data_IF_888744920609
#
_entry.id   IF_888744920609
#
_cell.length_a   1.000
_cell.length_b   1.000
_cell.length_c   1.000
_cell.angle_alpha   90.00
_cell.angle_beta   90.00
_cell.angle_gamma   90.00
#
_symmetry.space_group_name_H-M   'P 1'
#
loop_
_entity.id
_entity.type
_entity.pdbx_description
1 polymer ?
#
# COMPACT_ATOMS: atom_id res chain seq x y z
N UNK A 1 32.21 -18.50 -18.82
CA UNK A 1 31.70 -19.57 -19.10
C UNK A 1 30.83 -19.94 -18.41
N UNK A 2 28.96 -19.82 -17.81
CA UNK A 2 28.25 -19.30 -18.99
C UNK A 2 27.09 -18.79 -17.84
N UNK A 3 26.81 -17.16 -18.58
CA UNK A 3 25.56 -17.04 -17.83
C UNK A 3 24.06 -17.37 -18.65
N UNK A 4 23.16 -17.65 -17.45
CA UNK A 4 21.75 -17.95 -18.32
C UNK A 4 20.77 -17.15 -17.60
N UNK A 5 20.85 -15.83 -18.33
CA UNK A 5 19.19 -14.97 -18.76
C UNK A 5 18.18 -15.06 -18.21
N UNK A 6 17.95 -14.05 -17.22
CA UNK A 6 16.84 -13.44 -17.53
C UNK A 6 15.93 -12.97 -18.61
N UNK A 7 14.70 -13.75 -18.64
CA UNK A 7 13.61 -13.11 -19.61
C UNK A 7 12.70 -12.66 -18.95
N UNK A 8 11.75 -11.49 -19.08
CA UNK A 8 11.10 -10.93 -18.10
C UNK A 8 10.47 -10.42 -19.12
N UNK A 9 9.38 -10.89 -20.05
CA UNK A 9 8.02 -10.75 -20.52
C UNK A 9 7.29 -9.78 -20.06
N UNK A 10 7.73 -8.20 -20.57
CA UNK A 10 6.81 -6.85 -20.10
C UNK A 10 6.36 -6.99 -21.43
N UNK A 11 4.71 -7.39 -21.44
CA UNK A 11 3.66 -7.28 -22.43
C UNK A 11 2.81 -6.05 -21.89
N UNK A 12 3.01 -4.95 -22.67
CA UNK A 12 1.90 -4.04 -22.72
C UNK A 12 1.18 -3.98 -22.83
N UNK A 13 -0.20 -3.67 -22.03
CA UNK A 13 -1.51 -3.70 -22.20
C UNK A 13 -2.31 -3.26 -21.51
N UNK A 14 -2.32 -1.48 -20.92
CA UNK A 14 -3.14 -0.47 -20.71
C UNK A 14 -3.61 0.15 -21.66
N UNK A 15 -5.20 -0.48 -22.09
CA UNK A 15 -5.29 0.48 -23.29
C UNK A 15 -7.22 -0.42 -23.30
N UNK A 16 -8.55 0.97 -23.30
CA UNK A 16 -9.92 0.30 -23.82
C UNK A 16 -10.34 -0.58 -22.55
N UNK A 17 -11.24 0.06 -21.70
CA UNK A 17 -12.59 -0.85 -21.38
C UNK A 17 -12.95 0.80 -20.76
N UNK A 18 -12.72 1.57 -21.17
CA UNK A 18 -14.04 2.62 -20.74
C UNK A 18 -14.97 2.86 -22.15
N UNK A 19 -16.11 2.42 -22.35
CA UNK A 19 -17.30 2.60 -23.56
C UNK A 19 -18.07 1.83 -23.01
N UNK A 20 -19.42 1.43 -22.06
CA UNK A 20 -21.04 0.83 -22.71
C UNK A 20 -21.76 1.25 -21.35
N UNK A 21 -22.24 3.01 -21.81
CA UNK A 21 -22.95 3.26 -21.29
C UNK A 21 -23.44 3.90 -22.71
N UNK A 22 -24.15 2.81 -23.63
CA UNK A 22 -25.21 3.12 -24.75
C UNK A 22 -26.66 2.12 -24.66
N UNK A 23 -27.58 2.74 -24.69
CA UNK A 23 -28.58 2.18 -24.80
C UNK A 23 -29.06 1.67 -25.95
N UNK A 24 -29.70 0.65 -25.02
CA UNK A 24 -30.87 -0.10 -25.91
C UNK A 24 -31.23 -0.49 -27.31
N UNK A 25 -31.70 -1.40 -28.08
CA UNK A 25 -33.09 -1.58 -28.21
C UNK A 25 -33.63 -3.00 -27.91
N UNK A 26 -34.92 -2.91 -26.58
CA UNK A 26 -35.74 -4.64 -26.71
C UNK A 26 -36.42 -4.72 -27.91
N UNK A 27 -35.99 -5.82 -28.22
CA UNK A 27 -36.46 -6.59 -29.17
C UNK A 27 -38.00 -6.51 -29.20
N UNK A 28 -38.63 -6.03 -30.13
CA UNK A 28 -40.01 -6.19 -30.62
C UNK A 28 -40.58 -7.46 -30.65
N UNK A 29 -41.56 -8.41 -29.49
CA UNK A 29 -41.88 -9.13 -30.51
C UNK A 29 -42.91 -9.41 -30.76
N UNK A 30 -44.07 -9.35 -32.01
CA UNK A 30 -45.01 -9.34 -32.32
C UNK A 30 -45.86 -10.62 -31.88
N UNK A 31 -47.27 -10.13 -31.63
CA UNK A 31 -48.20 -11.37 -31.38
C UNK A 31 -48.57 -12.51 -32.30
N UNK A 32 -49.28 -13.51 -31.43
CA UNK A 32 -51.01 -12.89 -32.04
C UNK A 32 -52.27 -13.56 -30.73
N UNK A 33 -53.21 -11.71 -30.40
CA UNK A 33 -54.31 -12.00 -30.71
C UNK A 33 -55.16 -13.48 -30.23
N UNK A 34 -55.53 -13.20 -28.88
CA UNK A 34 -56.60 -14.14 -28.23
C UNK A 34 -57.95 -12.92 -27.70
N UNK A 35 -58.93 -13.04 -28.03
CA UNK A 35 -60.26 -11.44 -28.06
C UNK A 35 -60.75 -12.39 -26.75
N UNK A 36 -60.76 -11.48 -25.53
CA UNK A 36 -61.92 -11.18 -24.28
C UNK A 36 -62.02 -10.21 -23.45
N UNK A 37 -63.01 -9.36 -23.83
CA UNK A 37 -63.47 -8.05 -23.33
C UNK A 37 -63.49 -8.29 -21.61
N UNK A 38 -62.84 -7.46 -21.14
CA UNK A 38 -63.36 -6.92 -19.74
C UNK A 38 -63.06 -5.77 -19.30
N UNK A 39 -63.81 -4.86 -19.20
CA UNK A 39 -63.69 -3.30 -18.48
C UNK A 39 -62.66 -3.19 -17.30
N UNK A 40 -61.56 -2.76 -17.13
CA UNK A 40 -61.89 -1.38 -15.72
C UNK A 40 -60.77 -0.82 -15.61
N UNK A 41 -60.74 0.54 -15.40
CA UNK A 41 -59.66 1.50 -14.71
C UNK A 41 -58.40 1.39 -14.97
N UNK A 42 -57.44 2.61 -16.06
CA UNK A 42 -56.16 3.10 -16.19
C UNK A 42 -56.01 3.53 -14.88
N UNK A 43 -55.04 3.06 -14.35
CA UNK A 43 -54.38 3.89 -13.19
C UNK A 43 -52.88 4.60 -14.28
N UNK A 44 -53.59 5.89 -13.79
CA UNK A 44 -52.23 6.89 -14.52
C UNK A 44 -50.33 6.27 -14.20
N UNK A 45 -49.75 6.12 -15.68
CA UNK A 45 -48.71 5.69 -15.31
C UNK A 45 -48.09 6.55 -14.08
N UNK A 46 -47.33 6.70 -13.43
CA UNK A 46 -47.10 7.54 -12.71
C UNK A 46 -45.19 7.62 -13.22
N UNK A 47 -44.72 8.66 -13.97
CA UNK A 47 -43.96 8.88 -14.59
C UNK A 47 -42.96 8.34 -13.64
N UNK A 48 -42.27 8.14 -12.64
CA UNK A 48 -40.92 7.69 -12.23
C UNK A 48 -40.25 8.85 -12.22
N UNK A 49 -39.96 9.74 -10.89
CA UNK A 49 -39.06 11.18 -10.92
C UNK A 49 -37.61 10.56 -11.29
N UNK A 50 -36.65 10.93 -12.22
CA UNK A 50 -35.68 10.87 -12.50
C UNK A 50 -34.61 10.98 -11.37
N UNK A 51 -34.70 9.25 -10.35
CA UNK A 51 -33.26 9.58 -9.38
C UNK A 51 -32.47 9.59 -9.77
N UNK A 52 -32.02 11.27 -9.50
CA UNK A 52 -31.19 11.72 -9.60
C UNK A 52 -29.74 10.82 -9.04
N UNK A 53 -28.96 9.88 -9.13
CA UNK A 53 -28.01 9.49 -9.19
C UNK A 53 -26.76 10.41 -8.13
N UNK A 54 -27.14 10.85 -7.10
CA UNK A 54 -26.27 11.86 -6.28
C UNK A 54 -25.10 10.73 -5.95
N UNK A 55 -23.82 11.16 -6.20
CA UNK A 55 -22.74 10.60 -5.98
C UNK A 55 -22.64 10.11 -4.58
N UNK A 56 -23.30 9.28 -3.49
CA UNK A 56 -22.92 8.95 -2.21
C UNK A 56 -21.20 9.50 -1.92
N UNK A 57 -20.85 10.58 -1.71
CA UNK A 57 -19.34 10.64 -1.66
C UNK A 57 -19.40 10.24 -0.09
N UNK A 58 -18.62 9.21 0.26
CA UNK A 58 -18.15 8.81 1.73
C UNK A 58 -16.84 9.85 1.95
N UNK A 59 -17.28 10.93 2.53
CA UNK A 59 -16.67 12.40 3.02
C UNK A 59 -15.51 11.67 4.27
N UNK A 60 -16.13 10.75 4.87
CA UNK A 60 -14.95 10.09 6.74
C UNK A 60 -13.93 9.00 5.43
N UNK A 61 -13.99 8.32 4.42
CA UNK A 61 -12.92 7.43 3.35
C UNK A 61 -12.16 8.71 2.85
N UNK A 62 -12.78 9.88 2.79
CA UNK A 62 -11.80 11.03 1.89
C UNK A 62 -10.78 11.79 2.47
N UNK A 63 -11.49 12.09 3.82
CA UNK A 63 -10.60 12.41 4.78
C UNK A 63 -9.72 11.65 5.27
N UNK A 64 -9.84 10.57 5.11
CA UNK A 64 -8.50 9.13 6.06
C UNK A 64 -8.03 8.91 4.52
N UNK A 65 -8.28 8.47 3.51
CA UNK A 65 -7.03 8.85 2.72
C UNK A 65 -6.03 10.37 2.47
N UNK A 66 -6.55 11.50 2.53
CA UNK A 66 -6.11 12.56 2.76
C UNK A 66 -5.20 12.61 3.99
N UNK A 67 -5.43 12.26 4.77
CA UNK A 67 -4.19 11.95 6.28
C UNK A 67 -3.33 11.42 5.48
N UNK A 68 -3.32 9.94 5.56
CA UNK A 68 -2.47 8.97 4.68
C UNK A 68 -1.48 9.41 3.72
N UNK A 69 -1.90 10.42 2.83
CA UNK A 69 -1.42 11.03 1.91
C UNK A 69 -0.21 12.36 2.36
N UNK A 70 -1.12 13.04 3.47
CA UNK A 70 0.04 13.42 4.04
C UNK A 70 0.61 13.37 5.70
N UNK A 71 0.47 11.73 5.90
CA UNK A 71 1.62 10.99 6.53
C UNK A 71 2.55 10.72 5.78
N UNK A 72 2.43 10.14 4.56
CA UNK A 72 3.49 9.97 3.46
C UNK A 72 4.32 11.18 3.26
N UNK A 73 3.59 12.49 2.67
CA UNK A 73 4.59 13.61 2.39
C UNK A 73 5.38 13.68 4.06
N UNK A 74 4.61 13.93 4.82
CA UNK A 74 5.63 13.85 6.23
C UNK A 74 6.72 13.26 6.50
N UNK A 75 6.37 12.04 6.57
CA UNK A 75 7.34 11.17 6.33
C UNK A 75 8.42 11.41 5.81
N UNK A 76 8.32 11.66 4.41
CA UNK A 76 9.23 11.45 3.07
C UNK A 76 10.49 13.06 3.87
N UNK A 77 9.25 13.87 4.16
CA UNK A 77 10.38 15.42 4.39
C UNK A 77 10.74 15.11 6.13
N UNK A 78 10.96 13.92 6.55
CA UNK A 78 11.37 13.84 7.59
C UNK A 78 10.94 14.29 8.71
N UNK A 79 9.58 15.14 8.71
CA UNK A 79 8.52 15.09 10.14
C UNK A 79 7.89 14.17 10.96
N UNK A 80 8.84 13.41 11.43
CA UNK A 80 8.46 12.38 11.98
C UNK A 80 7.38 12.18 12.46
N UNK A 81 7.30 13.18 13.61
CA UNK A 81 6.09 13.50 14.36
C UNK A 81 4.87 13.49 13.91
N UNK A 82 4.87 14.62 12.81
CA UNK A 82 3.48 15.22 12.53
C UNK A 82 3.11 13.61 11.63
N UNK A 83 4.33 13.11 10.87
CA UNK A 83 3.57 11.94 10.05
C UNK A 83 2.90 10.76 10.93
N UNK A 84 3.38 10.68 11.72
CA UNK A 84 3.01 9.57 12.72
C UNK A 84 1.85 9.99 13.73
N UNK A 85 1.56 11.05 13.96
CA UNK A 85 0.33 11.65 14.28
C UNK A 85 -0.98 11.71 13.73
N UNK A 86 -0.72 11.76 12.17
CA UNK A 86 -1.23 11.65 10.89
C UNK A 86 -1.61 10.53 10.61
N UNK A 87 -0.75 9.58 11.33
CA UNK A 87 -1.24 7.59 10.71
C UNK A 87 -1.85 7.51 11.79
N UNK A 88 -1.48 7.67 13.03
CA UNK A 88 -2.67 7.53 14.29
C UNK A 88 -4.10 8.27 14.37
N UNK A 89 -4.32 9.25 13.73
CA UNK A 89 -5.37 10.21 13.28
C UNK A 89 -6.00 8.94 12.15
N UNK A 90 -5.54 8.90 10.93
CA UNK A 90 -6.33 8.13 10.52
C UNK A 90 -6.98 6.60 10.61
N UNK A 91 -5.86 5.99 11.40
CA UNK A 91 -5.98 4.29 12.47
C UNK A 91 -7.73 4.77 13.22
N UNK A 92 -7.33 6.16 14.31
CA UNK A 92 -8.55 6.35 15.19
C UNK A 92 -9.96 6.53 14.52
N UNK A 93 -10.03 6.98 13.15
CA UNK A 93 -11.40 7.43 12.51
C UNK A 93 -11.50 5.63 11.89
N UNK A 94 -11.29 4.66 11.83
CA UNK A 94 -11.14 3.05 11.22
C UNK A 94 -12.36 3.32 10.60
N UNK A 95 -12.08 4.09 9.38
CA UNK A 95 -13.09 4.51 8.22
C UNK A 95 -13.14 2.27 7.48
N UNK A 96 -12.50 2.18 7.33
CA UNK A 96 -12.05 0.78 6.93
C UNK A 96 -10.89 -0.15 7.34
N UNK A 97 -10.60 -1.52 7.33
CA UNK A 97 -10.12 -1.77 7.00
C UNK A 97 -9.00 -1.96 6.63
N UNK A 98 -8.82 -1.42 5.34
CA UNK A 98 -7.75 -0.99 4.07
C UNK A 98 -7.04 -0.08 4.84
N UNK A 99 -7.99 1.26 5.13
CA UNK A 99 -7.40 2.37 5.38
C UNK A 99 -6.43 1.76 6.76
N UNK A 100 -6.80 1.29 7.77
CA UNK A 100 -6.15 0.77 8.88
C UNK A 100 -5.00 0.01 8.26
N UNK A 101 -5.24 -0.68 7.50
CA UNK A 101 -3.76 -1.37 6.71
C UNK A 101 -2.94 -0.79 6.49
N UNK A 102 -3.10 0.32 5.90
CA UNK A 102 -2.11 1.57 4.92
C UNK A 102 -1.69 1.95 6.29
N UNK A 103 -2.27 2.49 7.02
CA UNK A 103 -1.64 3.43 8.39
C UNK A 103 -0.82 2.41 9.46
N UNK A 104 -1.03 1.04 9.60
CA UNK A 104 -0.19 0.77 10.31
C UNK A 104 1.21 0.72 8.92
N UNK A 105 1.02 -0.09 8.01
CA UNK A 105 2.26 -0.08 7.73
C UNK A 105 3.23 1.06 7.56
N UNK A 106 2.27 2.48 7.33
CA UNK A 106 3.38 3.59 7.42
C UNK A 106 3.83 3.69 8.65
N UNK A 107 3.20 3.13 9.68
CA UNK A 107 3.62 3.39 11.66
C UNK A 107 4.66 2.50 11.28
N UNK A 108 5.19 1.22 10.37
CA UNK A 108 6.03 0.18 10.45
C UNK A 108 7.04 0.41 10.05
N UNK A 109 7.04 1.78 9.02
CA UNK A 109 7.87 2.55 7.96
C UNK A 109 8.58 3.39 8.47
N UNK A 110 7.49 4.25 9.42
CA UNK A 110 8.05 4.77 9.61
C UNK A 110 9.07 4.76 11.34
N UNK A 111 8.76 3.79 12.02
CA UNK A 111 9.49 3.10 13.68
C UNK A 111 10.82 2.43 12.72
N UNK A 112 11.04 1.93 11.59
CA UNK A 112 12.13 1.26 10.90
C UNK A 112 12.88 2.26 10.46
N UNK A 113 12.92 3.44 10.13
CA UNK A 113 13.57 4.67 9.58
C UNK A 113 14.29 4.79 10.06
N UNK A 114 15.81 4.77 10.59
CA UNK A 114 16.85 4.58 10.79
C UNK A 114 17.27 6.81 11.33
N UNK A 115 16.95 7.21 10.53
CA UNK A 115 17.14 8.43 10.43
C UNK A 115 15.56 9.20 12.05
N UNK A 116 14.83 8.56 12.01
CA UNK A 116 14.02 8.66 12.97
C UNK A 116 14.38 8.26 14.49
N UNK A 117 14.16 9.89 15.12
CA UNK A 117 14.87 9.71 16.90
C UNK A 117 13.78 8.65 17.59
N UNK A 118 12.71 8.78 16.74
CA UNK A 118 12.04 7.63 17.93
C UNK A 118 12.35 6.39 16.78
N UNK A 119 13.31 5.65 16.45
CA UNK A 119 12.93 4.34 15.75
C UNK A 119 12.79 3.55 16.41
N UNK A 120 12.07 2.24 16.72
CA UNK A 120 12.27 1.22 16.94
C UNK A 120 11.80 0.28 16.36
N UNK A 121 12.19 -1.18 16.24
CA UNK A 121 12.31 -1.92 15.60
C UNK A 121 11.17 -2.87 16.79
N UNK A 122 11.20 -2.92 17.68
CA UNK A 122 9.86 -3.22 18.77
C UNK A 122 8.94 -2.70 18.48
N UNK A 123 8.96 -1.37 18.71
CA UNK A 123 7.40 -0.77 18.56
C UNK A 123 7.09 -1.23 17.25
N UNK A 124 7.90 -1.32 15.78
CA UNK A 124 7.33 -1.75 14.52
C UNK A 124 6.65 -3.29 14.53
N UNK A 125 7.43 -4.14 15.29
CA UNK A 125 7.15 -5.83 15.70
C UNK A 125 5.93 -5.47 16.47
N UNK A 126 5.65 -4.93 16.97
CA UNK A 126 4.02 -4.36 18.18
C UNK A 126 2.87 -3.99 17.09
N UNK A 127 3.18 -2.85 16.11
CA UNK A 127 2.14 -2.42 14.74
C UNK A 127 2.20 -3.21 13.58
N UNK A 128 2.94 -4.30 13.32
CA UNK A 128 2.44 -5.80 12.47
C UNK A 128 1.84 -6.87 13.34
N UNK A 129 2.16 -6.78 14.64
CA UNK A 129 0.89 -8.10 15.08
C UNK A 129 -0.79 -7.26 14.61
N UNK A 130 -0.61 -6.02 14.99
CA UNK A 130 -2.18 -5.65 15.17
C UNK A 130 -2.27 -5.28 13.48
N UNK A 131 -1.59 -5.58 12.34
CA UNK A 131 -1.75 -5.27 11.16
C UNK A 131 -2.09 -6.78 11.00
N UNK A 132 -1.51 -7.95 11.20
CA UNK A 132 -1.89 -9.19 11.02
C UNK A 132 -3.20 -9.51 11.48
N UNK A 133 -3.60 -8.73 12.59
CA UNK A 133 -5.09 -9.23 13.18
C UNK A 133 -6.34 -8.34 12.07
N UNK A 134 -5.89 -7.31 11.54
CA UNK A 134 -6.41 -6.67 10.26
C UNK A 134 -6.47 -7.64 9.38
N UNK A 135 -5.32 -7.78 8.66
CA UNK A 135 -5.21 -8.23 7.50
C UNK A 135 -6.32 -9.93 7.37
N UNK A 136 -6.15 -10.45 8.96
CA UNK A 136 -7.29 -11.20 9.26
C UNK A 136 -8.51 -11.43 9.50
N UNK A 137 -8.91 -10.21 9.42
CA UNK A 137 -10.38 -9.99 9.69
C UNK A 137 -10.91 -9.01 7.80
N UNK A 138 -10.07 -8.83 7.74
CA UNK A 138 -10.25 -8.54 6.06
C UNK A 138 -10.37 -9.74 5.06
N UNK A 139 -9.99 -10.94 5.49
CA UNK A 139 -9.78 -12.15 4.71
C UNK A 139 -11.11 -12.83 3.53
N UNK A 140 -12.47 -12.28 3.97
CA UNK A 140 -13.90 -12.05 3.34
C UNK A 140 -14.01 -11.02 2.63
N UNK A 141 -13.33 -10.18 2.74
CA UNK A 141 -14.12 -8.83 2.28
C UNK A 141 -12.88 -8.32 1.10
N UNK A 142 -13.47 -7.07 0.06
CA UNK A 142 -12.85 -6.49 -0.65
C UNK A 142 -11.39 -5.93 -0.61
N UNK A 143 -10.78 -5.65 0.60
CA UNK A 143 -9.64 -5.28 1.21
C UNK A 143 -8.64 -6.91 1.39
N UNK A 144 -9.18 -8.00 1.19
CA UNK A 144 -8.70 -9.09 1.55
C UNK A 144 -6.98 -9.19 1.35
N UNK A 145 -6.98 -9.01 -0.12
CA UNK A 145 -5.93 -9.41 -0.99
C UNK A 145 -4.67 -8.14 -0.67
N UNK A 146 -5.05 -7.23 -0.61
CA UNK A 146 -4.66 -5.68 -0.03
C UNK A 146 -3.83 -5.53 1.28
N UNK A 147 -4.60 -5.91 2.40
CA UNK A 147 -4.61 -5.85 3.79
C UNK A 147 -3.00 -6.96 3.98
N UNK A 148 -3.41 -8.04 3.17
CA UNK A 148 -2.53 -9.12 3.18
C UNK A 148 -1.19 -8.88 2.55
N UNK A 149 -1.15 -8.40 1.22
CA UNK A 149 -0.13 -7.74 0.92
C UNK A 149 0.96 -7.00 1.82
N UNK A 150 0.33 -5.92 2.16
CA UNK A 150 0.76 -4.85 3.40
C UNK A 150 0.87 -5.51 4.36
N UNK A 151 0.39 -6.36 4.92
CA UNK A 151 1.24 -7.01 5.95
C UNK A 151 2.70 -7.95 6.15
N UNK A 152 2.21 -8.85 4.36
CA UNK A 152 3.49 -9.49 4.57
C UNK A 152 4.69 -8.68 3.77
N UNK A 153 4.83 -7.42 3.58
CA UNK A 153 5.82 -6.19 3.02
C UNK A 153 6.16 -5.88 4.45
N UNK A 154 5.70 -5.90 5.19
CA UNK A 154 5.58 -4.80 6.49
C UNK A 154 6.92 -6.38 7.38
N UNK A 155 6.36 -7.27 6.70
CA UNK A 155 7.45 -8.58 7.90
C UNK A 155 8.50 -8.69 7.30
N UNK A 156 8.63 -8.78 5.41
CA UNK A 156 9.83 -8.39 4.97
C UNK A 156 10.35 -7.23 5.14
N UNK A 157 9.86 -5.94 6.06
CA UNK A 157 10.54 -4.67 6.03
C UNK A 157 11.32 -5.24 7.05
N UNK A 158 10.67 -5.40 7.93
CA UNK A 158 11.58 -5.68 9.49
C UNK A 158 12.50 -6.94 9.65
N UNK A 159 12.49 -7.72 8.58
CA UNK A 159 13.21 -9.41 8.45
C UNK A 159 14.64 -8.25 7.86
N UNK A 160 14.39 -7.49 6.58
CA UNK A 160 15.38 -6.39 6.19
C UNK A 160 16.55 -5.47 7.14
N UNK A 161 15.41 -5.07 7.93
CA UNK A 161 16.20 -3.78 8.86
C UNK A 161 16.89 -4.46 9.71
N UNK A 162 16.56 -6.00 10.83
CA UNK A 162 17.67 -6.92 10.74
C UNK A 162 19.04 -7.21 10.43
N UNK A 163 18.14 -7.87 9.18
CA UNK A 163 19.66 -7.90 8.43
C UNK A 163 20.52 -7.21 8.22
N UNK A 164 20.32 -5.70 7.63
CA UNK A 164 21.02 -4.33 7.62
C UNK A 164 22.12 -3.96 9.08
N UNK A 165 21.59 -4.94 9.90
CA UNK A 165 22.42 -4.73 11.45
C UNK A 165 23.67 -5.46 11.39
N UNK A 166 23.80 -6.72 10.45
CA UNK A 166 24.98 -7.55 10.32
C UNK A 166 25.83 -7.13 9.25
N UNK A 167 24.79 -6.61 8.31
CA UNK A 167 25.73 -6.05 6.98
C UNK A 167 26.88 -4.78 7.63
N UNK A 168 25.94 -3.76 7.80
CA UNK A 168 26.79 -2.69 9.25
C UNK A 168 28.41 -3.17 10.21
N UNK A 169 28.01 -4.15 10.89
CA UNK A 169 29.16 -4.78 11.49
C UNK A 169 29.66 -5.33 11.06
N UNK A 170 29.77 -5.90 9.15
CA UNK A 170 30.57 -6.40 8.61
C UNK A 170 31.26 -5.16 7.71
N UNK A 171 30.80 -4.25 7.67
CA UNK A 171 31.39 -3.35 7.00
C UNK A 171 32.34 -2.32 7.78
N UNK A 172 31.70 -2.41 9.02
CA UNK A 172 33.14 -2.00 10.10
C UNK A 172 34.08 -2.35 9.79
N UNK A 173 34.16 -4.07 10.50
CA UNK A 173 35.11 -4.92 10.34
C UNK A 173 36.03 -4.56 9.65
N UNK A 174 35.97 -4.50 7.82
CA UNK A 174 36.18 -4.42 6.77
C UNK A 174 36.54 -3.19 6.68
N UNK A 175 36.25 -2.24 7.13
CA UNK A 175 37.13 -0.64 7.08
C UNK A 175 38.30 -0.30 8.00
N UNK A 176 37.62 -1.50 9.35
CA UNK A 176 38.74 -1.00 10.10
C UNK A 176 40.47 -2.20 9.53
N UNK A 177 40.35 -3.00 9.19
CA UNK A 177 41.17 -4.48 8.05
C UNK A 177 42.07 -3.91 7.16
N UNK A 178 41.24 -2.77 6.81
CA UNK A 178 41.39 -1.71 5.21
C UNK A 178 42.60 -1.05 5.92
N UNK A 179 42.36 -0.04 6.90
CA UNK A 179 42.90 0.57 7.72
C UNK A 179 44.33 0.60 8.15
N UNK A 180 43.99 -0.78 8.81
CA UNK A 180 45.50 -1.50 9.34
C UNK A 180 46.20 -1.59 7.91
N UNK A 181 46.03 -2.50 7.27
CA UNK A 181 47.05 -2.85 5.74
C UNK A 181 47.27 -1.63 5.33
N UNK A 182 46.55 -1.00 5.24
CA UNK A 182 47.05 0.64 4.21
C UNK A 182 48.27 1.39 5.72
N UNK A 183 47.91 1.25 6.89
CA UNK A 183 49.07 1.74 7.81
C UNK A 183 50.02 0.95 7.50
N UNK A 184 49.86 -0.94 7.36
CA UNK A 184 51.73 -1.92 7.42
C UNK A 184 51.78 -1.30 5.64
N UNK A 185 51.21 -1.12 5.18
CA UNK A 185 51.57 -0.68 3.88
C UNK A 185 52.64 0.46 3.82
N UNK A 186 52.26 1.51 4.50
CA UNK A 186 52.65 3.14 4.85
C UNK A 186 53.89 3.10 5.55
N UNK A 187 54.30 1.74 6.58
CA UNK A 187 55.41 1.60 7.41
C UNK A 187 55.75 0.75 6.53
N UNK A 188 56.11 -0.29 5.70
CA UNK A 188 56.05 -0.94 4.60
C UNK A 188 57.13 -0.41 3.65
N UNK A 189 56.71 0.82 3.15
CA UNK A 189 57.18 1.94 2.37
C UNK A 189 58.35 2.90 3.09
N UNK A 190 57.98 2.88 4.06
CA UNK A 190 58.97 3.89 5.16
C UNK A 190 60.18 3.50 4.99
N UNK A 191 60.12 1.61 5.87
CA UNK A 191 61.43 0.93 5.59
C UNK A 191 61.83 0.64 4.33
N UNK A 192 61.52 0.50 2.83
CA UNK A 192 61.76 0.02 1.99
C UNK A 192 62.30 1.42 0.82
N UNK A 193 61.90 2.61 1.33
CA UNK A 193 62.54 3.66 0.56
C UNK A 193 63.60 4.12 1.54
N UNK A 194 64.28 3.95 2.61
CA UNK A 194 65.39 4.61 3.36
C UNK A 194 65.57 5.77 3.75
N UNK A 195 63.99 6.39 4.50
CA UNK A 195 64.48 7.44 5.55
C UNK A 195 64.24 6.97 6.93
#
# INVERSE_FOLDING_TARGET
MSAKHLQIAVSVGLIALLSACASMPLEYSASPIDNRAQNTTSPAAATPSPMACEPDIDLATESVLRKLALANEWHTAKQYQSAFEAYESALAEHSSLLSDAYALWGIIALRLDRENPAYSREAAQTAIYVLDQRAQQALTGEASNEARLLWFSAELMIAADASKDQVMAENVQLNKELAQREEAIQRLRELTLGK
#
